data_IF_485717166265
#
_entry.id   IF_485717166265
#
_cell.length_a   1.000
_cell.length_b   1.000
_cell.length_c   1.000
_cell.angle_alpha   90.00
_cell.angle_beta   90.00
_cell.angle_gamma   90.00
#
_symmetry.space_group_name_H-M   'P 1'
#
loop_
_entity.id
_entity.type
_entity.pdbx_description
1 polymer ?
#
# COMPACT_ATOMS: atom_id res chain seq x y z
N UNK A 1 8.64 7.30 9.83
CA UNK A 1 8.58 8.41 10.03
C UNK A 1 9.32 8.84 9.33
N UNK A 2 9.25 10.32 8.36
CA UNK A 2 9.93 10.63 7.95
C UNK A 2 11.38 10.25 8.15
N UNK A 3 12.61 10.97 6.83
CA UNK A 3 13.89 10.66 6.73
C UNK A 3 14.51 11.75 8.33
N UNK A 4 15.99 11.50 8.48
CA UNK A 4 16.21 12.27 9.69
C UNK A 4 16.41 13.84 9.03
N UNK A 5 17.01 13.84 7.47
CA UNK A 5 17.28 14.64 6.60
C UNK A 5 15.54 15.57 6.70
N UNK A 6 14.71 15.19 6.47
CA UNK A 6 12.91 15.83 6.43
C UNK A 6 12.92 16.23 8.17
N UNK A 7 13.23 15.80 9.19
CA UNK A 7 12.52 15.99 10.58
C UNK A 7 13.86 17.08 11.11
N UNK A 8 15.43 17.28 10.75
CA UNK A 8 15.76 18.35 10.81
C UNK A 8 15.79 19.61 10.19
N UNK A 9 15.13 19.43 8.63
CA UNK A 9 14.75 20.64 7.87
C UNK A 9 13.14 21.19 8.81
N UNK A 10 12.35 20.60 9.12
CA UNK A 10 11.56 20.31 9.76
C UNK A 10 11.15 21.39 10.56
N UNK A 11 12.53 20.88 12.19
CA UNK A 11 12.90 21.62 13.12
C UNK A 11 13.52 23.28 12.63
N UNK A 12 14.57 22.66 11.46
CA UNK A 12 15.43 24.61 11.12
C UNK A 12 14.29 24.99 10.56
N UNK A 13 12.65 24.96 10.26
CA UNK A 13 11.85 25.59 9.85
C UNK A 13 10.58 26.08 11.19
N UNK A 14 11.27 25.07 12.05
CA UNK A 14 10.02 25.76 13.25
C UNK A 14 9.10 25.56 14.04
N UNK A 15 9.14 23.96 12.68
CA UNK A 15 8.32 22.62 14.03
C UNK A 15 8.77 22.26 14.86
N UNK A 16 8.00 21.85 15.53
CA UNK A 16 8.55 20.28 16.94
C UNK A 16 7.83 18.95 16.20
N UNK A 17 8.87 18.29 16.47
CA UNK A 17 8.71 17.21 16.24
C UNK A 17 8.09 16.22 17.30
N UNK A 18 6.98 15.44 17.53
CA UNK A 18 6.67 14.77 18.38
C UNK A 18 6.08 13.03 17.64
N UNK A 19 6.64 12.47 18.64
CA UNK A 19 6.36 10.64 18.31
C UNK A 19 6.30 9.83 19.29
N UNK A 20 5.66 8.41 19.51
CA UNK A 20 5.89 7.72 20.00
C UNK A 20 5.81 6.63 19.28
N UNK A 21 6.35 5.10 19.98
CA UNK A 21 6.27 4.05 19.43
C UNK A 21 4.37 3.51 19.84
N UNK A 22 4.45 2.71 19.77
CA UNK A 22 2.89 2.13 19.85
C UNK A 22 2.41 0.85 20.80
N UNK A 23 1.66 0.72 21.52
CA UNK A 23 1.71 -0.58 22.11
C UNK A 23 2.03 -2.15 21.09
N UNK A 24 1.95 -2.72 20.57
CA UNK A 24 1.99 -3.67 20.03
C UNK A 24 1.30 -5.11 20.50
N UNK A 25 0.86 -4.78 21.47
CA UNK A 25 -0.19 -5.90 22.23
C UNK A 25 0.35 -7.35 21.78
N UNK A 26 1.73 -7.90 21.28
CA UNK A 26 2.51 -8.87 20.69
C UNK A 26 2.66 -9.20 19.39
N UNK A 27 1.85 -7.95 18.57
CA UNK A 27 1.62 -8.18 16.89
C UNK A 27 2.54 -6.49 16.38
N UNK A 28 2.79 -6.52 15.23
CA UNK A 28 3.68 -5.69 14.63
C UNK A 28 2.29 -4.93 13.95
N UNK A 29 1.17 -5.17 13.83
CA UNK A 29 -0.06 -4.55 13.01
C UNK A 29 -0.66 -4.13 14.37
N UNK A 30 -0.27 -2.85 14.81
CA UNK A 30 -0.51 -2.38 15.81
C UNK A 30 -1.81 -0.91 16.00
N UNK A 31 -2.48 -1.38 14.83
CA UNK A 31 -3.88 -0.50 14.34
C UNK A 31 -4.85 -0.78 15.26
N UNK A 32 -5.03 -1.44 16.13
CA UNK A 32 -6.24 -1.30 17.26
C UNK A 32 -5.51 -0.08 18.62
N UNK A 33 -4.06 -0.13 18.96
CA UNK A 33 -3.47 0.61 19.61
C UNK A 33 -2.93 2.13 19.07
N UNK A 34 -2.49 2.08 17.68
CA UNK A 34 -1.74 3.35 17.37
C UNK A 34 -2.45 4.83 17.21
N UNK A 35 -3.65 5.04 16.87
CA UNK A 35 -4.59 6.09 17.35
C UNK A 35 -4.28 6.59 18.53
N UNK A 36 -4.70 5.30 19.22
CA UNK A 36 -4.80 6.15 20.72
C UNK A 36 -3.11 6.51 21.27
N UNK A 37 -2.59 5.76 20.91
CA UNK A 37 -1.05 6.03 21.79
C UNK A 37 -0.37 7.50 21.16
N UNK A 38 -0.76 7.67 19.57
CA UNK A 38 -0.52 9.09 18.95
C UNK A 38 -1.10 10.37 19.41
N UNK A 39 -2.18 9.89 19.32
CA UNK A 39 -3.24 10.77 20.27
C UNK A 39 -2.82 11.41 22.18
N UNK A 40 -2.40 10.52 22.71
CA UNK A 40 -1.68 10.77 23.79
C UNK A 40 -0.69 10.96 23.85
N UNK A 41 0.30 11.03 22.77
CA UNK A 41 1.44 11.63 22.42
C UNK A 41 1.23 13.35 22.11
N UNK A 42 0.48 13.62 21.54
CA UNK A 42 0.25 14.57 21.25
C UNK A 42 -0.21 16.08 23.00
N UNK A 43 -0.87 14.89 23.90
CA UNK A 43 -1.20 15.29 24.99
C UNK A 43 -0.12 15.14 25.71
N UNK A 44 0.84 14.54 26.01
CA UNK A 44 2.42 14.08 26.53
C UNK A 44 2.99 15.06 25.87
N UNK A 45 3.19 15.29 24.72
CA UNK A 45 3.97 16.23 24.34
C UNK A 45 3.11 18.46 24.81
N UNK A 46 1.90 18.82 24.76
CA UNK A 46 1.63 19.46 25.71
C UNK A 46 1.15 20.09 27.00
N UNK A 47 1.38 18.54 27.70
CA UNK A 47 2.52 19.03 29.06
C UNK A 47 3.41 19.24 29.82
N UNK A 48 4.39 18.86 28.69
CA UNK A 48 5.71 19.15 28.66
C UNK A 48 6.33 20.47 28.07
N UNK A 49 5.75 20.83 27.41
CA UNK A 49 6.11 21.76 26.56
C UNK A 49 4.53 22.91 26.92
N UNK A 50 4.21 23.13 25.89
CA UNK A 50 2.76 24.04 25.77
C UNK A 50 1.44 22.99 24.45
N UNK A 51 0.78 23.43 24.72
CA UNK A 51 -0.47 22.41 23.67
C UNK A 51 0.02 23.22 22.47
N UNK A 52 0.02 22.64 21.01
CA UNK A 52 0.48 23.31 19.91
C UNK A 52 -0.86 24.02 19.74
N UNK A 53 -0.61 25.13 18.64
CA UNK A 53 -1.82 25.46 17.86
C UNK A 53 -2.02 25.26 16.47
N UNK A 54 -1.49 24.08 16.04
CA UNK A 54 -1.50 23.25 14.79
C UNK A 54 -1.07 22.35 14.93
N UNK A 55 -1.57 21.09 14.70
CA UNK A 55 -0.82 19.70 14.29
C UNK A 55 -0.93 19.30 13.04
N UNK A 56 -0.15 19.36 12.55
CA UNK A 56 0.15 17.66 11.34
C UNK A 56 0.19 16.78 11.43
N UNK A 57 -0.67 15.21 11.46
CA UNK A 57 -0.19 14.25 11.14
C UNK A 57 0.66 13.47 10.01
N UNK A 58 1.22 12.99 10.66
CA UNK A 58 2.43 12.73 9.06
C UNK A 58 3.00 10.88 9.68
N UNK A 59 2.45 9.84 8.52
CA UNK A 59 3.00 8.92 8.89
C UNK A 59 3.29 8.13 7.46
N UNK A 60 4.04 7.09 7.40
CA UNK A 60 4.08 6.52 6.47
C UNK A 60 3.88 5.06 6.67
N UNK A 61 3.37 4.05 5.11
CA UNK A 61 3.27 2.42 5.22
C UNK A 61 1.91 2.69 6.46
N UNK A 62 2.18 1.54 7.09
CA UNK A 62 0.68 1.56 8.55
C UNK A 62 0.71 2.84 8.90
N UNK A 63 1.82 2.93 9.29
CA UNK A 63 1.44 4.89 9.74
C UNK A 63 1.05 5.97 8.69
N UNK A 64 1.07 5.69 7.01
CA UNK A 64 0.04 6.36 6.62
C UNK A 64 -1.47 5.73 6.87
N UNK A 65 -1.53 4.54 6.82
CA UNK A 65 -2.87 4.22 7.30
C UNK A 65 -3.37 4.59 8.15
N UNK A 66 -2.85 5.03 9.23
CA UNK A 66 -3.03 5.32 10.91
C UNK A 66 -3.19 6.57 11.31
N UNK A 67 -2.16 7.85 10.06
CA UNK A 67 -2.68 9.17 9.87
C UNK A 67 -3.88 9.52 9.03
N UNK A 68 -4.60 8.15 7.95
CA UNK A 68 -5.23 8.54 7.41
C UNK A 68 -6.69 8.46 8.50
N UNK A 69 -6.51 7.33 9.58
CA UNK A 69 -7.74 7.25 10.61
C UNK A 69 -7.87 7.93 11.34
N UNK A 70 -6.43 8.65 11.56
CA UNK A 70 -7.07 10.50 12.47
C UNK A 70 -7.49 11.30 12.00
N UNK A 71 -7.32 11.51 11.02
CA UNK A 71 -7.77 12.54 9.64
C UNK A 71 -9.32 12.25 10.15
N UNK A 72 -10.37 11.02 10.47
CA UNK A 72 -11.31 11.70 10.89
C UNK A 72 -11.92 11.56 11.93
N UNK A 73 -10.72 11.72 12.73
CA UNK A 73 -11.25 12.43 14.41
C UNK A 73 -12.31 14.02 14.15
N UNK A 74 -13.41 13.58 14.84
CA UNK A 74 -13.85 14.94 14.79
C UNK A 74 -13.99 15.35 16.26
N UNK A 75 -12.68 15.16 17.47
CA UNK A 75 -12.46 16.08 18.35
C UNK A 75 -11.92 17.40 17.77
N UNK A 76 -11.45 17.38 16.82
CA UNK A 76 -10.34 18.25 16.54
C UNK A 76 -8.23 18.19 17.22
N UNK A 77 -8.49 16.92 17.70
CA UNK A 77 -7.33 17.07 18.36
C UNK A 77 -5.82 17.14 16.87
N UNK A 78 -5.91 17.35 15.93
CA UNK A 78 -5.17 17.24 14.90
C UNK A 78 -5.91 18.38 13.88
N UNK A 79 -5.22 18.76 13.09
CA UNK A 79 -6.09 20.36 11.98
C UNK A 79 -5.64 19.58 10.93
N UNK A 80 -4.66 18.80 10.51
CA UNK A 80 -4.38 18.14 8.85
C UNK A 80 -3.51 16.61 9.12
N UNK A 81 -3.32 15.81 8.07
CA UNK A 81 -2.58 14.75 7.93
C UNK A 81 -1.94 15.04 6.50
N UNK A 82 -0.76 14.26 6.92
CA UNK A 82 -0.18 13.87 5.60
C UNK A 82 -0.03 12.31 5.47
N UNK A 83 -0.77 11.70 5.38
CA UNK A 83 -0.56 10.29 4.72
C UNK A 83 0.68 10.21 3.71
N UNK A 84 1.46 9.27 3.83
CA UNK A 84 2.55 8.81 2.57
C UNK A 84 3.50 7.13 2.52
N UNK A 85 2.45 6.60 1.44
CA UNK A 85 2.47 5.52 0.97
C UNK A 85 1.67 4.98 1.41
N UNK A 86 0.51 4.91 1.94
CA UNK A 86 -0.40 4.65 3.14
C UNK A 86 -1.25 3.10 2.28
N UNK A 87 -1.77 2.47 3.23
CA UNK A 87 -2.63 0.93 2.96
C UNK A 87 -3.50 1.62 2.68
N UNK A 88 -4.16 2.11 1.81
CA UNK A 88 -5.29 3.42 1.76
C UNK A 88 -6.57 2.77 1.07
N UNK A 89 -6.29 1.21 0.52
CA UNK A 89 -7.18 0.50 0.18
C UNK A 89 -7.83 -0.04 1.71
N UNK A 90 -7.17 -0.24 2.10
CA UNK A 90 -7.60 -0.91 3.67
C UNK A 90 -7.27 -2.73 3.79
N UNK A 91 -6.98 -2.98 5.07
CA UNK A 91 -6.56 -3.98 5.27
C UNK A 91 -7.61 -5.60 4.77
N UNK A 92 -8.77 -5.15 4.53
CA UNK A 92 -9.49 -6.12 3.62
C UNK A 92 -9.20 -6.16 2.30
N UNK A 93 -9.38 -5.22 1.25
CA UNK A 93 -9.28 -5.16 -0.07
C UNK A 93 -7.33 -6.08 -0.17
N UNK A 94 -6.86 -5.23 0.42
CA UNK A 94 -5.28 -5.53 0.68
C UNK A 94 -5.09 -7.08 1.00
N UNK A 95 -5.75 -7.45 1.57
CA UNK A 95 -5.63 -9.10 2.22
C UNK A 95 -6.33 -10.18 1.46
N UNK A 96 -7.30 -10.03 1.08
CA UNK A 96 -8.13 -10.60 -0.14
C UNK A 96 -7.60 -10.60 -1.11
N UNK A 97 -6.97 -9.41 -1.78
CA UNK A 97 -6.02 -9.69 -3.29
C UNK A 97 -5.17 -10.34 -3.48
N UNK A 98 -4.06 -10.23 -1.92
CA UNK A 98 -2.72 -10.98 -2.00
C UNK A 98 -3.16 -12.31 -1.95
N UNK A 99 -4.18 -13.08 -1.21
CA UNK A 99 -4.62 -14.48 -0.73
C UNK A 99 -5.00 -15.12 -1.49
N UNK A 100 -5.52 -14.23 -2.94
CA UNK A 100 -5.74 -14.73 -4.30
C UNK A 100 -4.73 -15.00 -5.26
N UNK A 101 -3.73 -13.68 -4.99
CA UNK A 101 -2.04 -14.04 -5.69
C UNK A 101 -0.97 -14.81 -5.23
N UNK A 102 -1.33 -15.58 -3.87
CA UNK A 102 -1.25 -16.52 -3.39
C UNK A 102 -1.62 -17.71 -3.85
N UNK A 103 -3.00 -17.62 -3.85
CA UNK A 103 -3.48 -19.00 -4.49
C UNK A 103 -3.04 -19.35 -5.89
N UNK A 104 -2.82 -18.41 -6.66
CA UNK A 104 -2.18 -18.25 -8.04
C UNK A 104 -0.95 -19.35 -7.56
N UNK A 105 -0.12 -18.74 -7.38
CA UNK A 105 1.16 -19.27 -7.34
C UNK A 105 1.08 -20.99 -6.80
N UNK A 106 -0.12 -21.04 -5.82
CA UNK A 106 0.22 -22.60 -5.02
C UNK A 106 -0.72 -23.27 -6.14
N UNK A 107 -1.85 -23.14 -6.58
CA UNK A 107 -2.46 -23.89 -7.65
C UNK A 107 -1.84 -23.90 -9.24
N UNK A 108 -1.26 -22.94 -9.52
CA UNK A 108 -0.51 -23.42 -11.10
C UNK A 108 0.85 -23.43 -11.00
N UNK A 109 1.57 -23.22 -9.84
CA UNK A 109 3.14 -23.66 -9.72
C UNK A 109 3.95 -24.56 -8.64
N UNK A 110 3.37 -24.91 -7.81
CA UNK A 110 3.04 -25.91 -6.56
C UNK A 110 1.84 -27.17 -6.90
N UNK A 111 1.56 -27.68 -8.50
CA UNK A 111 0.64 -28.73 -8.26
C UNK A 111 0.61 -29.65 -7.39
N UNK A 112 -0.43 -29.86 -6.79
CA UNK A 112 -0.20 -31.14 -5.55
C UNK A 112 0.39 -31.26 -5.12
N UNK A 113 1.38 -30.01 -4.25
CA UNK A 113 1.92 -29.65 -2.89
C UNK A 113 0.62 -29.11 -2.13
N UNK A 114 0.55 -29.26 -0.59
CA UNK A 114 -0.32 -28.49 0.38
C UNK A 114 1.01 -27.70 0.65
N UNK A 115 0.29 -26.39 0.98
CA UNK A 115 0.94 -24.86 1.44
C UNK A 115 0.13 -24.45 1.83
N UNK A 116 -0.01 -24.41 3.39
CA UNK A 116 -0.65 -22.92 4.22
C UNK A 116 -0.56 -21.68 3.95
N UNK A 117 -1.57 -20.71 3.21
CA UNK A 117 -1.48 -19.61 3.48
C UNK A 117 -1.91 -18.59 4.58
N UNK A 118 -2.65 -18.91 5.35
CA UNK A 118 -3.37 -18.68 6.77
C UNK A 118 -3.07 -19.36 7.82
N UNK A 119 -3.78 -18.86 9.13
CA UNK A 119 -3.99 -19.48 9.98
C UNK A 119 -2.63 -20.37 10.89
N UNK A 120 -1.71 -19.65 10.50
CA UNK A 120 -0.10 -19.87 11.15
C UNK A 120 0.18 -20.38 12.79
N UNK A 121 0.21 -21.27 13.20
CA UNK A 121 0.71 -21.51 14.37
C UNK A 121 1.47 -21.02 15.23
N UNK A 122 3.02 -20.27 14.00
CA UNK A 122 3.79 -19.91 14.27
C UNK A 122 4.42 -18.99 13.17
N UNK A 123 5.61 -17.98 13.76
CA UNK A 123 6.11 -17.30 12.59
C UNK A 123 6.82 -17.78 11.75
N UNK A 124 7.39 -18.86 12.39
CA UNK A 124 8.48 -20.12 11.58
C UNK A 124 7.94 -20.60 10.26
N UNK A 125 6.75 -21.54 10.45
CA UNK A 125 5.65 -21.46 9.76
C UNK A 125 5.00 -20.74 8.78
N UNK A 126 4.58 -19.29 8.85
CA UNK A 126 4.13 -18.53 8.28
C UNK A 126 5.59 -18.27 7.13
N UNK A 127 6.68 -18.10 7.53
CA UNK A 127 7.82 -17.62 7.29
C UNK A 127 8.33 -19.38 6.12
N UNK A 128 8.20 -20.18 6.51
CA UNK A 128 8.49 -21.32 5.72
C UNK A 128 7.68 -21.30 4.43
N UNK A 129 6.37 -21.27 4.36
CA UNK A 129 5.60 -21.28 4.12
C UNK A 129 5.92 -19.64 2.53
N UNK A 130 6.38 -18.81 3.13
CA UNK A 130 6.52 -17.57 2.16
C UNK A 130 8.01 -17.90 1.08
N UNK A 131 8.82 -18.67 1.90
CA UNK A 131 10.21 -19.41 1.37
C UNK A 131 9.79 -20.34 0.30
N UNK A 132 8.82 -21.06 0.15
CA UNK A 132 8.36 -21.87 -0.79
C UNK A 132 7.55 -21.39 -1.90
N UNK A 133 7.12 -20.11 -1.50
CA UNK A 133 6.18 -19.83 -2.52
C UNK A 133 6.88 -19.00 -3.47
N UNK A 134 8.06 -18.26 -2.64
CA UNK A 134 9.43 -17.47 -3.19
C UNK A 134 9.93 -18.48 -4.37
N UNK A 135 10.48 -19.50 -3.97
CA UNK A 135 11.15 -20.55 -4.94
C UNK A 135 10.43 -21.29 -5.63
N UNK A 136 9.09 -21.26 -5.46
CA UNK A 136 8.45 -21.81 -6.67
C UNK A 136 8.03 -20.74 -7.73
N UNK A 137 8.05 -19.06 -7.45
CA UNK A 137 7.79 -18.26 -8.50
C UNK A 137 9.58 -18.35 -8.86
N UNK A 138 10.50 -18.33 -8.62
CA UNK A 138 11.92 -18.45 -9.05
C UNK A 138 12.00 -19.21 -9.95
N UNK A 139 11.79 -20.71 -9.57
CA UNK A 139 11.68 -21.44 -10.40
C UNK A 139 11.19 -22.19 -11.66
N UNK A 140 10.00 -20.90 -11.19
CA UNK A 140 8.99 -20.73 -12.59
C UNK A 140 9.61 -19.85 -13.50
N UNK A 141 10.23 -19.02 -13.62
CA UNK A 141 11.28 -18.12 -14.78
C UNK A 141 12.01 -18.71 -15.37
N UNK A 142 12.02 -20.15 -15.30
CA UNK A 142 13.06 -20.90 -16.25
C UNK A 142 12.39 -21.48 -17.43
N UNK A 143 11.13 -21.41 -17.58
CA UNK A 143 10.27 -21.63 -18.81
C UNK A 143 9.21 -21.10 -19.15
N UNK A 144 9.05 -20.68 -20.51
CA UNK A 144 7.82 -19.78 -20.90
C UNK A 144 6.43 -20.04 -20.32
N UNK A 145 5.97 -20.97 -20.10
CA UNK A 145 4.86 -21.73 -19.17
C UNK A 145 4.71 -21.02 -18.26
N UNK A 146 6.11 -21.69 -17.10
CA UNK A 146 6.16 -20.50 -15.62
C UNK A 146 6.47 -18.88 -15.53
N UNK A 147 6.58 -18.61 -16.92
CA UNK A 147 7.00 -17.00 -16.81
C UNK A 147 5.61 -16.26 -16.81
N UNK A 148 4.49 -16.79 -17.76
CA UNK A 148 3.45 -16.90 -18.28
C UNK A 148 2.18 -16.80 -16.83
N UNK A 149 2.39 -18.27 -15.85
CA UNK A 149 1.59 -17.75 -14.61
C UNK A 149 2.04 -17.28 -13.92
N UNK A 150 3.45 -16.71 -13.57
CA UNK A 150 4.03 -15.67 -12.99
C UNK A 150 3.37 -14.12 -12.81
N UNK A 151 3.64 -13.78 -14.47
CA UNK A 151 2.98 -12.77 -14.66
C UNK A 151 1.48 -13.03 -14.75
N UNK A 152 0.57 -14.15 -14.60
CA UNK A 152 -0.73 -14.13 -14.05
C UNK A 152 -0.94 -13.99 -12.48
N UNK A 153 -0.11 -14.41 -11.32
CA UNK A 153 -0.15 -14.45 -10.41
C UNK A 153 0.02 -12.48 -9.92
N UNK A 154 1.22 -11.90 -10.58
CA UNK A 154 1.68 -10.70 -10.41
C UNK A 154 0.29 -9.91 -10.96
N UNK A 155 -0.55 -9.86 -11.65
CA UNK A 155 -1.80 -9.08 -12.06
C UNK A 155 -2.68 -9.43 -10.76
N UNK A 156 -2.90 -10.51 -10.35
CA UNK A 156 -3.92 -10.49 -8.79
C UNK A 156 -3.43 -9.86 -8.14
N UNK A 157 -1.91 -9.31 -8.13
CA UNK A 157 -1.22 -9.04 -6.66
C UNK A 157 -0.86 -7.18 -6.83
N UNK A 158 -1.27 -7.14 -8.16
CA UNK A 158 -1.52 -5.66 -8.44
C UNK A 158 -0.16 -4.92 -8.40
N UNK A 159 0.77 -6.27 -8.93
CA UNK A 159 2.30 -5.51 -9.32
C UNK A 159 2.65 -4.58 -10.27
N UNK A 160 3.06 -3.48 -9.76
CA UNK A 160 3.69 -2.08 -10.57
C UNK A 160 4.79 -3.09 -11.79
N UNK A 161 4.94 -2.45 -12.87
CA UNK A 161 5.66 -2.46 -14.15
C UNK A 161 6.95 -2.33 -14.12
N UNK A 162 7.41 -1.34 -12.85
CA UNK A 162 8.44 -0.51 -12.49
C UNK A 162 9.20 -0.33 -11.52
N UNK A 163 10.58 -1.74 -11.45
CA UNK A 163 11.23 -2.21 -10.26
C UNK A 163 12.16 -1.37 -9.77
N UNK A 164 12.29 -1.69 -9.07
CA UNK A 164 13.57 -0.80 -8.09
C UNK A 164 15.23 -1.31 -8.89
N UNK A 165 16.16 -0.06 -8.94
CA UNK A 165 17.34 -0.22 -9.55
C UNK A 165 17.25 -0.15 -10.95
N UNK A 166 15.79 0.32 -11.41
CA UNK A 166 16.06 0.21 -13.18
C UNK A 166 15.95 2.01 -13.19
N UNK A 167 16.17 2.55 -14.48
CA UNK A 167 16.15 3.54 -15.10
C UNK A 167 14.76 4.10 -15.18
N UNK A 168 13.69 3.58 -15.14
CA UNK A 168 12.27 3.55 -15.53
C UNK A 168 11.18 2.47 -16.40
N UNK A 169 10.24 2.67 -16.27
CA UNK A 169 8.97 1.41 -16.48
C UNK A 169 9.48 1.54 -17.92
N UNK A 170 9.16 -0.28 -18.65
CA UNK A 170 9.31 -0.40 -20.00
C UNK A 170 8.22 0.34 -20.62
N UNK A 171 8.77 0.17 -21.84
CA UNK A 171 7.27 0.92 -22.99
C UNK A 171 6.27 -0.19 -23.25
N UNK A 172 4.81 0.13 -23.42
CA UNK A 172 4.10 -0.92 -23.32
C UNK A 172 4.22 -2.13 -23.52
N UNK A 173 4.46 -1.76 -25.04
CA UNK A 173 4.83 -3.05 -26.18
C UNK A 173 5.39 -3.59 -25.36
N UNK A 174 6.59 -3.77 -24.65
CA UNK A 174 7.78 -4.18 -24.13
C UNK A 174 7.58 -5.79 -23.47
N UNK A 175 6.71 -6.78 -23.55
CA UNK A 175 5.87 -7.38 -22.60
C UNK A 175 6.79 -8.24 -21.83
N UNK A 176 7.60 -8.43 -22.18
CA UNK A 176 9.07 -9.41 -21.47
C UNK A 176 9.34 -8.46 -20.32
N UNK A 177 9.95 -7.37 -20.71
CA UNK A 177 10.79 -5.99 -19.85
C UNK A 177 9.60 -5.83 -18.59
N UNK A 178 8.40 -5.68 -19.24
CA UNK A 178 7.40 -5.58 -18.35
C UNK A 178 6.82 -6.59 -17.30
N UNK A 179 6.76 -7.69 -17.47
CA UNK A 179 6.85 -9.01 -16.99
C UNK A 179 8.22 -9.19 -15.74
N UNK A 180 9.39 -8.92 -16.12
CA UNK A 180 10.59 -8.76 -15.97
C UNK A 180 10.48 -8.24 -14.46
N UNK A 181 10.18 -6.89 -14.68
CA UNK A 181 10.43 -5.93 -14.05
C UNK A 181 9.09 -6.28 -12.70
N UNK A 182 7.83 -6.77 -12.95
CA UNK A 182 6.96 -7.26 -11.69
C UNK A 182 7.75 -8.19 -11.37
N UNK A 183 8.51 -9.44 -11.71
CA UNK A 183 8.70 -10.44 -11.24
C UNK A 183 9.76 -9.77 -10.26
N UNK A 184 10.47 -9.17 -10.37
CA UNK A 184 11.63 -8.36 -9.70
C UNK A 184 10.84 -8.10 -8.52
N UNK A 185 10.04 -6.93 -8.59
CA UNK A 185 9.42 -6.07 -7.65
C UNK A 185 8.31 -7.67 -6.62
N UNK A 186 8.17 -8.50 -6.89
CA UNK A 186 7.59 -9.73 -6.12
C UNK A 186 8.77 -10.03 -4.84
N UNK A 187 9.87 -9.80 -5.33
CA UNK A 187 11.15 -10.12 -4.23
C UNK A 187 11.47 -8.72 -3.45
N UNK A 188 10.98 -7.31 -4.04
CA UNK A 188 11.48 -6.13 -3.81
C UNK A 188 10.81 -6.02 -2.28
N UNK A 189 10.28 -6.86 -2.03
CA UNK A 189 9.29 -6.78 -0.66
C UNK A 189 8.07 -7.00 -0.53
N UNK A 190 7.42 -7.44 -1.90
CA UNK A 190 5.49 -7.73 -1.73
C UNK A 190 5.97 -9.13 -0.92
N UNK A 191 6.74 -10.37 -2.03
CA UNK A 191 6.36 -11.54 -0.86
C UNK A 191 7.09 -11.34 0.66
N UNK A 192 8.30 -10.75 0.68
CA UNK A 192 8.51 -10.99 2.24
C UNK A 192 7.52 -10.42 3.22
N UNK A 193 7.30 -9.04 3.41
CA UNK A 193 6.01 -8.39 3.84
C UNK A 193 5.11 -9.09 3.67
N UNK A 194 4.14 -9.96 2.57
CA UNK A 194 3.10 -10.30 2.56
C UNK A 194 3.02 -11.74 2.79
N UNK A 195 3.84 -12.55 2.74
CA UNK A 195 3.90 -14.14 2.81
C UNK A 195 4.10 -14.61 4.23
N UNK A 196 4.91 -14.05 5.27
CA UNK A 196 4.90 -14.55 6.21
C UNK A 196 4.96 -13.15 7.75
N UNK A 197 5.68 -12.13 7.23
CA UNK A 197 6.08 -11.32 8.31
C UNK A 197 4.40 -10.32 8.56
N UNK A 198 4.01 -9.45 7.55
CA UNK A 198 2.70 -9.12 7.40
C UNK A 198 1.52 -10.03 7.97
N UNK A 199 1.54 -11.05 7.40
CA UNK A 199 0.23 -11.88 7.49
C UNK A 199 0.04 -12.43 8.54
N UNK A 200 1.51 -12.76 9.22
CA UNK A 200 1.10 -13.59 10.43
C UNK A 200 0.82 -12.56 11.82
N UNK A 201 1.93 -11.43 11.33
CA UNK A 201 1.38 -10.21 12.70
C UNK A 201 -0.18 -9.68 12.37
N UNK A 202 -0.85 -9.71 10.90
CA UNK A 202 -1.94 -9.03 10.46
C UNK A 202 -3.30 -10.15 11.76
N UNK A 203 -2.72 -11.54 11.14
CA UNK A 203 -3.37 -12.55 11.75
C UNK A 203 -3.76 -12.86 13.62
N UNK A 204 -2.44 -12.47 13.65
CA UNK A 204 -2.22 -12.21 15.44
C UNK A 204 -2.88 -10.86 15.97
N UNK A 205 -2.74 -10.41 15.88
CA UNK A 205 -3.48 -8.70 15.73
C UNK A 205 -5.04 -9.11 15.88
N UNK A 206 -5.52 -8.89 14.89
CA UNK A 206 -7.13 -10.05 14.66
C UNK A 206 -8.02 -11.16 15.54
N UNK A 207 -6.59 -11.82 15.95
CA UNK A 207 -7.38 -13.37 16.26
C UNK A 207 -7.61 -14.35 15.42
N UNK A 208 -7.48 -14.68 13.84
CA UNK A 208 -7.69 -15.47 12.45
C UNK A 208 -7.77 -14.53 11.88
N UNK A 209 -7.88 -14.80 10.95
CA UNK A 209 -7.95 -15.16 9.38
C UNK A 209 -8.46 -14.00 8.71
N UNK A 210 -8.06 -12.50 8.30
CA UNK A 210 -9.52 -11.41 7.72
C UNK A 210 -9.36 -12.16 6.28
N UNK A 211 -8.78 -12.50 5.75
CA UNK A 211 -8.73 -12.53 4.31
C UNK A 211 -9.94 -13.99 3.81
N UNK A 212 -10.17 -13.76 2.79
CA UNK A 212 -10.95 -14.65 1.22
C UNK A 212 -10.95 -14.70 0.14
N UNK A 213 -10.84 -15.77 -0.23
CA UNK A 213 -10.88 -16.43 -2.07
C UNK A 213 -11.86 -16.45 -2.21
N UNK A 214 -13.42 -16.74 -1.15
CA UNK A 214 -14.83 -17.13 -1.47
C UNK A 214 -15.52 -16.11 -2.09
N UNK A 215 -15.84 -16.48 -3.57
CA UNK A 215 -16.82 -15.96 -5.03
C UNK A 215 -15.57 -15.20 -5.70
N UNK A 216 -14.29 -15.15 -5.40
CA UNK A 216 -13.28 -14.19 -6.45
C UNK A 216 -13.52 -15.32 -7.80
N UNK A 217 -14.13 -14.45 -8.57
CA UNK A 217 -14.15 -14.79 -10.33
C UNK A 217 -12.39 -14.37 -11.14
N UNK A 218 -12.00 -15.23 -10.92
CA UNK A 218 -10.33 -14.97 -11.52
C UNK A 218 -10.64 -14.43 -12.92
N UNK A 219 -11.66 -14.74 -13.87
CA UNK A 219 -11.64 -13.93 -14.95
C UNK A 219 -12.22 -12.39 -15.34
N UNK A 220 -12.94 -12.59 -13.96
CA UNK A 220 -13.36 -11.05 -14.25
C UNK A 220 -12.47 -9.98 -13.56
N UNK A 221 -11.31 -10.50 -12.85
CA UNK A 221 -10.36 -9.72 -11.94
C UNK A 221 -9.47 -9.53 -12.89
N UNK A 222 -9.22 -10.79 -13.35
CA UNK A 222 -7.91 -10.38 -14.86
C UNK A 222 -8.29 -9.42 -15.94
N UNK A 223 -9.75 -9.99 -16.23
CA UNK A 223 -10.34 -8.56 -17.17
C UNK A 223 -10.25 -7.19 -16.72
N UNK A 224 -10.21 -7.00 -15.38
CA UNK A 224 -9.73 -5.44 -14.77
C UNK A 224 -8.77 -5.24 -14.46
N UNK A 225 -7.58 -5.81 -14.63
CA UNK A 225 -6.27 -5.95 -14.19
C UNK A 225 -5.64 -4.76 -15.24
N UNK A 226 -4.86 -3.91 -15.01
CA UNK A 226 -4.33 -2.78 -16.04
C UNK A 226 -2.83 -4.15 -17.05
N UNK A 227 -2.62 -5.07 -16.09
CA UNK A 227 -1.68 -5.96 -16.68
C UNK A 227 -2.09 -7.47 -17.47
N UNK A 228 -3.22 -7.22 -17.95
CA UNK A 228 -4.15 -8.03 -18.50
C UNK A 228 -3.61 -8.30 -20.13
N UNK A 229 -2.88 -7.51 -20.60
CA UNK A 229 -2.01 -7.44 -21.94
C UNK A 229 -0.69 -8.31 -21.46
N UNK A 230 -0.30 -8.11 -20.91
CA UNK A 230 0.93 -8.77 -20.33
C UNK A 230 0.84 -9.91 -20.41
N UNK A 231 -0.05 -10.66 -19.30
CA UNK A 231 -0.72 -12.26 -18.99
C UNK A 231 -1.17 -12.22 -20.64
N UNK A 232 -1.77 -11.78 -21.31
CA UNK A 232 -2.51 -12.50 -22.67
C UNK A 232 -1.04 -12.81 -23.51
N UNK A 233 -0.20 -12.07 -23.77
CA UNK A 233 0.72 -12.19 -24.29
C UNK A 233 1.64 -13.14 -24.14
N UNK A 234 2.09 -13.60 -23.15
CA UNK A 234 2.62 -14.56 -22.16
C UNK A 234 2.20 -15.79 -22.50
N UNK A 235 1.02 -15.88 -22.36
CA UNK A 235 0.40 -17.39 -22.25
C UNK A 235 0.02 -17.53 -23.84
N UNK A 236 0.07 -16.51 -24.52
CA UNK A 236 -0.28 -17.27 -26.03
C UNK A 236 1.27 -17.75 -26.59
N UNK A 237 2.63 -16.93 -26.17
CA UNK A 237 3.65 -17.15 -26.60
C UNK A 237 4.14 -18.80 -26.02
N UNK A 238 3.75 -18.50 -24.66
CA UNK A 238 4.14 -20.22 -24.24
C UNK A 238 3.30 -21.21 -24.92
N UNK A 239 1.99 -20.67 -25.58
CA UNK A 239 1.00 -21.62 -26.27
C UNK A 239 0.13 -22.56 -24.94
N UNK A 240 -0.08 -22.17 -24.28
CA UNK A 240 -0.56 -22.29 -22.86
C UNK A 240 -2.64 -21.60 -22.92
N UNK A 241 -3.21 -22.37 -22.73
CA UNK A 241 -5.10 -22.24 -22.61
C UNK A 241 -4.88 -20.92 -21.47
N UNK A 242 -5.23 -19.77 -21.39
CA UNK A 242 -5.44 -19.21 -19.77
C UNK A 242 -6.82 -19.45 -19.74
N UNK A 243 -7.56 -20.18 -20.46
CA UNK A 243 -8.76 -20.87 -19.91
C UNK A 243 -8.53 -22.35 -18.76
N UNK A 244 -7.89 -22.48 -18.97
CA UNK A 244 -7.94 -23.74 -18.55
C UNK A 244 -6.80 -23.44 -16.93
N UNK A 245 -6.14 -22.35 -17.00
CA UNK A 245 -5.69 -22.62 -15.63
C UNK A 245 -6.51 -21.51 -14.98
N UNK A 246 -7.23 -20.65 -15.28
CA UNK A 246 -8.39 -19.61 -14.83
C UNK A 246 -9.65 -20.62 -14.40
N UNK A 247 -9.72 -21.87 -15.21
CA UNK A 247 -10.78 -22.66 -14.54
C UNK A 247 -9.71 -23.44 -13.12
N UNK A 248 -8.83 -23.40 -12.98
CA UNK A 248 -8.27 -24.18 -11.93
C UNK A 248 -7.95 -23.68 -10.94
N UNK A 249 -8.39 -22.37 -11.12
CA UNK A 249 -8.18 -21.15 -9.74
C UNK A 249 -9.27 -21.10 -9.09
N UNK A 250 -10.35 -21.03 -10.04
CA UNK A 250 -11.84 -21.20 -9.91
C UNK A 250 -12.17 -22.32 -8.77
N UNK A 251 -11.53 -23.57 -9.11
CA UNK A 251 -11.83 -24.99 -9.21
C UNK A 251 -11.03 -24.83 -7.90
N UNK A 252 -10.08 -24.55 -7.17
CA UNK A 252 -9.31 -24.30 -6.13
C UNK A 252 -10.19 -24.07 -4.75
N UNK A 253 -9.86 -25.46 -4.02
CA UNK A 253 -10.22 -25.13 -2.33
C UNK A 253 -10.44 -23.47 -1.62
N UNK A 254 -11.86 -22.87 -1.35
CA UNK A 254 -11.85 -21.79 -1.63
C UNK A 254 -11.20 -21.33 0.17
N UNK A 255 -10.57 -20.61 0.22
CA UNK A 255 -10.11 -20.10 1.74
C UNK A 255 -11.13 -18.69 2.59
N UNK A 256 -11.69 -19.32 3.17
CA UNK A 256 -12.85 -18.51 3.45
C UNK A 256 -11.91 -17.56 5.22
N UNK A 257 -12.39 -16.67 5.26
CA UNK A 257 -12.14 -15.74 6.23
C UNK A 257 -12.61 -16.44 7.67
N UNK A 258 -12.66 -15.71 8.96
CA UNK A 258 -13.24 -15.37 9.88
C UNK A 258 -13.92 -14.53 10.30
N UNK A 259 -15.43 -14.50 10.30
CA UNK A 259 -16.42 -13.40 10.91
C UNK A 259 -15.67 -12.51 11.67
N UNK A 260 -15.13 -12.58 12.46
CA UNK A 260 -14.41 -12.07 13.79
C UNK A 260 -13.29 -11.41 13.33
N UNK A 261 -12.25 -11.44 12.72
CA UNK A 261 -11.15 -11.39 12.33
C UNK A 261 -11.76 -10.32 11.49
N UNK A 262 -12.47 -10.38 10.04
CA UNK A 262 -12.69 -9.25 9.21
C UNK A 262 -13.66 -8.35 9.15
N UNK A 263 -14.63 -8.91 10.67
CA UNK A 263 -15.23 -7.48 11.45
C UNK A 263 -14.16 -6.59 11.89
N UNK A 264 -13.05 -7.35 12.92
CA UNK A 264 -12.25 -6.42 13.27
C UNK A 264 -11.81 -6.04 12.45
N UNK A 265 -10.90 -6.46 11.45
CA UNK A 265 -10.15 -5.44 10.02
C UNK A 265 -10.56 -4.43 9.98
N UNK A 266 -12.31 -4.68 9.08
CA UNK A 266 -12.96 -3.45 8.79
C UNK A 266 -13.20 -2.63 9.97
N UNK A 267 -12.68 -2.43 10.86
CA UNK A 267 -13.05 -1.73 11.72
C UNK A 267 -11.72 -0.70 12.00
N UNK A 268 -10.49 -1.53 12.37
CA UNK A 268 -9.50 -1.05 12.79
C UNK A 268 -8.20 -0.70 11.35
N UNK A 269 -9.12 -1.30 10.19
CA UNK A 269 -7.99 -1.35 9.27
C UNK A 269 -8.21 -1.10 7.94
N UNK A 270 -9.49 0.34 8.13
CA UNK A 270 -9.92 0.76 6.67
C UNK A 270 -10.22 1.94 7.32
N UNK A 271 -9.71 3.20 6.03
CA UNK A 271 -10.33 4.80 6.34
C UNK A 271 -11.14 5.29 5.57
N UNK A 272 -11.43 6.63 4.84
CA UNK A 272 -12.00 7.85 3.92
C UNK A 272 -13.40 7.89 4.13
N UNK A 273 -13.89 7.47 4.82
CA UNK A 273 -15.49 6.82 5.52
C UNK A 273 -15.75 8.75 5.94
N UNK A 274 -15.30 9.13 6.08
CA UNK A 274 -15.74 10.52 7.01
C UNK A 274 -14.14 11.26 7.70
N UNK A 275 -13.56 12.07 6.24
CA UNK A 275 -12.63 12.68 6.51
C UNK A 275 -13.26 14.51 7.77
N UNK A 276 -12.40 14.92 8.69
CA UNK A 276 -12.81 15.99 9.30
C UNK A 276 -11.65 16.96 8.81
N UNK A 277 -10.69 16.19 8.45
CA UNK A 277 -9.63 17.48 8.48
C UNK A 277 -8.87 17.53 6.94
N UNK A 278 -8.18 18.61 6.46
CA UNK A 278 -7.60 17.98 5.33
C UNK A 278 -6.42 17.72 5.36
N UNK A 279 -6.29 16.68 4.18
CA UNK A 279 -5.40 15.60 3.74
C UNK A 279 -4.81 15.82 2.40
N UNK A 280 -3.32 15.91 2.09
CA UNK A 280 -2.73 15.66 1.50
C UNK A 280 -2.09 14.36 1.62
N UNK A 281 -2.38 13.47 0.49
CA UNK A 281 -1.48 12.16 0.71
C UNK A 281 -1.05 11.83 -0.49
N UNK A 282 0.38 11.53 -0.04
CA UNK A 282 0.74 11.13 -1.15
C UNK A 282 1.43 9.43 -1.43
N UNK A 283 1.84 9.21 -2.64
CA UNK A 283 2.41 8.22 -3.01
C UNK A 283 3.71 7.90 -4.10
N UNK A 284 3.84 6.85 -3.75
CA UNK A 284 4.71 6.38 -5.00
C UNK A 284 4.32 5.75 -6.33
N UNK A 285 4.75 6.11 -7.13
CA UNK A 285 3.89 5.84 -8.70
C UNK A 285 3.81 4.50 -8.78
N UNK A 286 4.91 3.70 -8.68
CA UNK A 286 5.43 2.31 -8.52
C UNK A 286 5.60 1.23 -7.49
N UNK A 287 4.84 1.47 -5.93
CA UNK A 287 5.35 0.68 -4.83
C UNK A 287 4.85 -0.58 -5.29
N UNK A 288 5.64 -1.20 -5.03
CA UNK A 288 5.07 -2.94 -5.04
C UNK A 288 4.31 -3.67 -4.04
N UNK A 289 4.49 -3.14 -2.92
CA UNK A 289 3.95 -3.72 -1.87
C UNK A 289 2.45 -2.69 -1.22
N UNK A 290 2.02 -1.45 -1.59
CA UNK A 290 1.06 -0.86 -1.75
C UNK A 290 0.70 -0.63 -2.78
N UNK A 291 0.11 -1.04 -4.25
CA UNK A 291 0.33 -0.29 -5.63
C UNK A 291 -0.53 0.65 -4.80
N UNK A 292 -0.33 1.79 -6.22
CA UNK A 292 -1.14 2.96 -6.27
C UNK A 292 -2.44 2.79 -6.92
N UNK A 293 -3.00 1.94 -7.18
CA UNK A 293 -4.42 1.64 -7.48
C UNK A 293 -5.12 1.57 -6.23
N UNK A 294 -4.37 1.12 -4.53
CA UNK A 294 -5.10 1.73 -3.92
C UNK A 294 -5.71 3.14 -3.24
N UNK A 295 -5.42 4.23 -3.95
CA UNK A 295 -5.44 5.53 -4.10
C UNK A 295 -6.68 6.02 -4.31
N UNK A 296 -6.85 5.39 -5.95
CA UNK A 296 -8.27 5.26 -6.48
C UNK A 296 -9.54 4.97 -5.28
N UNK A 297 -9.32 3.53 -4.59
CA UNK A 297 -10.16 3.57 -3.76
C UNK A 297 -10.44 4.09 -2.39
N UNK A 298 -9.70 5.06 -2.07
CA UNK A 298 -9.22 5.45 -0.71
C UNK A 298 -10.08 6.98 -1.33
N UNK A 299 -9.72 7.68 -2.61
CA UNK A 299 -10.52 8.44 -3.19
C UNK A 299 -11.84 8.69 -3.49
N UNK A 300 -11.98 7.31 -4.00
CA UNK A 300 -13.51 6.80 -4.41
C UNK A 300 -14.66 6.67 -3.18
N UNK A 301 -14.05 6.01 -1.69
CA UNK A 301 -15.19 6.65 -0.46
C UNK A 301 -14.34 7.36 -0.10
N UNK A 302 -13.61 8.65 0.19
CA UNK A 302 -13.87 9.78 0.40
C UNK A 302 -14.69 10.91 -0.45
N UNK A 303 -14.64 10.61 -1.53
CA UNK A 303 -15.71 10.95 -2.73
C UNK A 303 -17.27 10.89 -2.22
N UNK A 304 -17.67 9.32 -2.48
CA UNK A 304 -18.83 8.66 -1.52
C UNK A 304 -19.14 9.28 -0.21
N UNK A 305 -18.23 9.51 0.97
CA UNK A 305 -18.70 9.93 2.10
C UNK A 305 -18.83 12.27 1.95
N UNK A 306 -18.36 12.17 0.58
CA UNK A 306 -19.14 14.07 0.62
C UNK A 306 -17.49 14.54 1.03
N UNK A 307 -16.46 14.17 1.63
CA UNK A 307 -15.49 14.97 1.97
C UNK A 307 -14.45 15.03 0.82
N UNK A 308 -14.67 14.95 -0.39
CA UNK A 308 -13.57 15.36 -1.18
C UNK A 308 -13.12 16.98 -1.37
N UNK A 309 -13.64 17.67 -1.15
CA UNK A 309 -12.86 19.00 -0.62
C UNK A 309 -11.36 18.88 0.46
N UNK A 310 -11.62 17.93 1.19
CA UNK A 310 -10.15 17.68 2.53
C UNK A 310 -9.66 16.80 1.63
N UNK A 311 -9.62 16.03 0.51
CA UNK A 311 -8.44 14.91 -0.09
C UNK A 311 -7.70 16.21 -1.31
N UNK A 312 -6.30 15.64 -0.69
CA UNK A 312 -5.40 16.00 -2.20
C UNK A 312 -4.90 14.60 -2.15
N UNK A 313 -4.36 14.26 -3.38
CA UNK A 313 -3.14 13.55 -3.73
C UNK A 313 -2.22 14.12 -4.77
N UNK A 314 -0.95 13.36 -3.95
CA UNK A 314 0.27 13.78 -5.06
C UNK A 314 0.86 12.27 -5.40
N UNK A 315 1.40 12.52 -6.40
CA UNK A 315 2.22 11.36 -6.84
C UNK A 315 3.78 11.30 -7.25
N UNK A 316 4.49 11.05 -6.41
CA UNK A 316 6.15 10.85 -7.11
C UNK A 316 6.26 9.68 -7.74
N UNK A 317 7.07 10.42 -9.05
CA UNK A 317 7.54 8.99 -10.08
C UNK A 317 8.38 8.51 -9.47
N UNK A 318 8.32 7.59 -8.66
CA UNK A 318 9.24 6.66 -8.29
C UNK A 318 9.13 4.87 -8.07
N UNK A 319 10.08 4.16 -8.28
CA UNK A 319 9.43 2.49 -7.53
C UNK A 319 10.04 2.74 -6.41
N UNK A 320 9.10 1.27 -5.42
CA UNK A 320 9.41 0.76 -4.14
C UNK A 320 8.64 1.28 -3.27
N UNK A 321 8.64 1.14 -1.98
CA UNK A 321 7.53 1.32 -1.12
C UNK A 321 8.16 2.44 -0.15
N UNK A 322 7.20 3.30 -0.03
CA UNK A 322 8.06 4.43 0.80
C UNK A 322 8.87 5.27 0.13
N UNK A 323 9.61 5.30 -1.13
CA UNK A 323 10.99 5.85 -1.21
C UNK A 323 10.41 7.67 -1.56
N UNK A 324 10.57 8.88 -0.94
CA UNK A 324 10.76 9.63 -0.84
C UNK A 324 11.76 10.72 -0.78
N UNK A 325 11.82 11.80 -0.67
CA UNK A 325 13.17 12.64 -0.44
C UNK A 325 12.63 13.26 0.71
N UNK A 326 13.54 13.83 1.47
CA UNK A 326 13.43 14.86 2.39
C UNK A 326 12.43 16.37 2.02
N UNK A 327 13.05 16.46 0.71
CA UNK A 327 12.13 17.44 0.09
C UNK A 327 10.94 17.78 -0.42
N UNK A 328 10.22 16.28 -1.15
CA UNK A 328 9.50 15.97 -1.36
C UNK A 328 8.85 15.96 0.39
N UNK A 329 9.03 15.80 1.22
CA UNK A 329 7.98 15.19 2.60
C UNK A 329 7.99 17.13 3.26
N UNK A 330 9.24 17.98 3.04
CA UNK A 330 8.87 19.25 3.51
C UNK A 330 8.00 19.88 2.74
N UNK A 331 8.12 20.11 1.44
CA UNK A 331 6.78 20.50 0.34
C UNK A 331 6.02 19.91 0.82
N UNK A 332 5.68 18.76 1.39
CA UNK A 332 3.77 18.77 1.61
C UNK A 332 3.39 19.09 2.91
N UNK A 333 4.62 18.98 3.57
CA UNK A 333 4.48 19.56 4.63
C UNK A 333 3.58 21.30 4.70
N UNK A 334 4.89 21.70 3.83
CA UNK A 334 4.48 22.96 3.73
C UNK A 334 3.44 23.65 2.77
N UNK A 335 2.62 22.68 2.06
CA UNK A 335 1.58 22.60 0.93
C UNK A 335 -0.07 22.39 1.97
N UNK A 336 0.15 21.93 3.05
CA UNK A 336 -0.72 21.46 4.50
C UNK A 336 -0.64 22.80 4.85
N UNK A 337 0.94 23.68 5.41
CA UNK A 337 0.23 24.85 6.39
C UNK A 337 0.13 26.14 5.55
N UNK A 338 -0.29 26.04 4.44
CA UNK A 338 -0.39 26.98 3.38
C UNK A 338 -2.33 26.30 3.07
N UNK A 339 -2.72 25.55 3.37
CA UNK A 339 -4.40 24.66 3.20
C UNK A 339 -4.92 25.28 4.32
N UNK A 340 -3.65 25.07 5.56
CA UNK A 340 -4.63 25.53 6.64
C UNK A 340 -4.87 27.15 7.02
N UNK A 341 -3.74 27.95 6.68
CA UNK A 341 -3.53 29.28 6.66
C UNK A 341 -5.20 29.67 5.61
N UNK A 342 -5.22 29.72 5.21
CA UNK A 342 -6.29 29.92 3.44
C UNK A 342 -7.56 29.64 3.74
N UNK A 343 -7.64 27.88 4.26
CA UNK A 343 -9.12 27.28 3.93
C UNK A 343 -9.38 26.57 2.09
N UNK A 344 -8.28 26.70 1.46
CA UNK A 344 -8.13 26.33 -0.03
C UNK A 344 -6.54 26.28 -0.41
N UNK A 345 -6.40 24.82 -1.40
CA UNK A 345 -5.22 24.05 -1.70
C UNK A 345 -4.85 25.01 -2.65
N UNK A 346 -5.64 25.92 -3.49
CA UNK A 346 -5.16 26.44 -4.53
C UNK A 346 -3.89 25.26 -5.43
N UNK A 347 -3.03 26.05 -6.06
CA UNK A 347 -2.06 25.56 -6.75
C UNK A 347 -1.22 24.59 -5.77
N UNK A 348 -1.03 24.55 -4.10
CA UNK A 348 -0.33 24.61 -3.97
C UNK A 348 0.07 22.71 -2.99
N UNK A 349 -0.77 22.10 -3.82
CA UNK A 349 -0.40 20.70 -4.09
C UNK A 349 -0.55 20.07 -5.81
N UNK A 350 -0.46 21.11 -6.75
CA UNK A 350 -0.32 20.76 -7.83
C UNK A 350 1.42 20.21 -8.32
N UNK A 351 1.36 19.14 -8.91
CA UNK A 351 2.85 18.51 -8.82
C UNK A 351 3.51 19.74 -9.24
N UNK A 352 3.75 20.57 -10.30
CA UNK A 352 4.78 21.65 -10.53
C UNK A 352 5.21 22.60 -9.11
N UNK A 353 4.01 22.37 -8.82
CA UNK A 353 4.32 23.66 -7.20
C UNK A 353 4.99 22.89 -6.33
N UNK A 354 4.83 21.65 -5.92
CA UNK A 354 4.92 20.95 -5.02
C UNK A 354 6.83 20.31 -5.45
N UNK A 355 6.93 20.40 -6.26
CA UNK A 355 8.12 20.39 -7.05
C UNK A 355 9.27 21.85 -6.58
N UNK A 356 8.66 22.95 -7.48
CA UNK A 356 9.13 24.19 -7.18
C UNK A 356 9.11 24.46 -5.47
N UNK A 357 8.78 23.81 -4.37
CA UNK A 357 8.39 23.76 -3.57
C UNK A 357 9.78 23.32 -2.31
N UNK A 358 9.78 21.75 -2.71
CA UNK A 358 10.41 20.92 -2.69
C UNK A 358 12.35 21.54 -3.39
N UNK A 359 12.05 21.50 -4.57
CA UNK A 359 13.31 22.44 -4.82
C UNK A 359 13.60 23.81 -4.37
N UNK A 360 13.42 24.74 -3.60
CA UNK A 360 13.49 25.67 -2.94
C UNK A 360 14.18 25.05 -1.41
N UNK A 361 13.67 23.78 -0.79
CA UNK A 361 14.59 23.36 0.46
C UNK A 361 16.13 23.22 0.10
N UNK A 362 16.43 22.72 -0.97
CA UNK A 362 17.92 22.83 -1.22
C UNK A 362 17.97 21.42 -0.44
N UNK A 363 17.21 20.25 -0.16
CA UNK A 363 17.34 19.10 0.38
C UNK A 363 17.19 17.84 -0.80
N UNK A 364 17.79 18.42 -2.10
CA UNK A 364 17.79 16.84 -3.26
C UNK A 364 16.28 17.25 -4.43
N UNK A 365 16.39 16.85 -5.14
CA UNK A 365 15.28 16.87 -6.27
C UNK A 365 13.83 15.83 -6.23
N UNK A 366 12.90 16.32 -6.33
CA UNK A 366 11.78 16.05 -6.31
C UNK A 366 11.03 15.44 -7.65
N UNK A 367 10.38 14.32 -7.81
CA UNK A 367 9.47 13.71 -8.94
C UNK A 367 8.63 13.85 -8.39
N UNK A 368 7.30 15.12 -8.21
CA UNK A 368 5.95 14.85 -8.35
C UNK A 368 5.25 14.67 -9.73
N UNK A 369 4.77 13.98 -9.83
CA UNK A 369 4.19 13.76 -11.07
C UNK A 369 2.41 14.04 -11.45
N UNK A 370 1.74 14.32 -12.19
CA UNK A 370 0.30 14.82 -13.03
C UNK A 370 0.29 12.73 -13.16
N UNK A 371 -0.27 12.02 -12.28
CA UNK A 371 -0.67 10.47 -12.25
C UNK A 371 -2.09 10.27 -11.87
N UNK A 372 -2.77 9.35 -12.81
CA UNK A 372 -4.00 8.78 -12.49
C UNK A 372 -4.11 7.62 -12.17
N UNK A 373 -3.83 6.82 -10.86
CA UNK A 373 -4.10 5.82 -10.72
C UNK A 373 -5.14 4.66 -11.42
N UNK A 374 -4.71 3.29 -11.75
CA UNK A 374 -5.37 2.66 -12.61
C UNK A 374 -6.26 1.89 -11.19
N UNK A 375 -7.32 1.63 -11.80
CA UNK A 375 -8.40 0.30 -10.79
C UNK A 375 -7.62 -0.52 -10.24
N UNK A 376 -7.73 -0.60 -8.71
CA UNK A 376 -7.21 -1.76 -7.98
C UNK A 376 -7.77 -3.15 -8.09
N UNK A 377 -7.25 -4.20 -8.11
CA UNK A 377 -7.82 -5.34 -8.78
C UNK A 377 -8.33 -6.44 -7.39
N UNK A 378 -9.65 -6.09 -6.96
CA UNK A 378 -9.96 -6.92 -5.54
C UNK A 378 -11.45 -7.32 -5.64
#
# INVERSE_FOLDING_TARGET
MPSEEAQIALLGAGYALAGSSYDPNGSWWAMASAERDQLATLEAFGRVERPPSRTIAVGESMGGLITQRLAEDRTGRIDAALPLCGLSAGILDMGDYFLRGQLAITTLLLPGEAVDLVGFDSFAEAQASGQRLMAAVDAAQATPEGRARVALAAAYLNLPDWAEGTAGPPARDHVHARAAQQYAGMFQGLLNFLTWFGRYQIELALGGNPSSTVGADYAALLRSSRHADVVRALYAEAGLDLRTDLSALAAAPPIAADPAARAEARRTGTSGQALNVPTLNVHNTADPLAPVEQEASFAERVRAAGDGRLLRQAYVARPGHCIFSAAEVVASVRALDFRLDFGHWGPVAEPWALDAAAEATGLGAAEFVRYRPGRLVV
#
